data_IF_759215603815
#
_entry.id   IF_759215603815
#
_cell.length_a   1.000
_cell.length_b   1.000
_cell.length_c   1.000
_cell.angle_alpha   90.00
_cell.angle_beta   90.00
_cell.angle_gamma   90.00
#
_symmetry.space_group_name_H-M   'P 1'
#
loop_
_entity.id
_entity.type
_entity.pdbx_description
1 polymer ?
#
# COMPACT_ATOMS: atom_id res chain seq x y z
N UNK A 1 -7.37 15.01 2.24
CA UNK A 1 -7.29 14.71 0.78
C UNK A 1 -7.77 13.40 0.37
N UNK A 2 -8.25 12.83 -0.53
CA UNK A 2 -8.86 11.91 -0.75
C UNK A 2 -7.97 10.73 -1.36
N UNK A 3 -7.76 9.45 -0.80
CA UNK A 3 -6.94 8.20 -0.81
C UNK A 3 -8.19 7.16 -2.23
N UNK A 4 -7.48 6.77 -2.95
CA UNK A 4 -8.10 6.15 -4.25
C UNK A 4 -7.02 4.67 -4.00
N UNK A 5 -7.72 3.63 -3.55
CA UNK A 5 -7.06 2.63 -3.33
C UNK A 5 -7.21 1.31 -4.59
N UNK A 6 -6.59 1.10 -5.52
CA UNK A 6 -7.39 -0.14 -6.45
C UNK A 6 -7.62 -1.71 -5.97
N UNK A 7 -8.05 -1.72 -5.80
CA UNK A 7 -9.18 -3.21 -5.12
C UNK A 7 -9.62 -4.17 -6.10
N UNK A 8 -9.24 -3.77 -7.02
CA UNK A 8 -9.90 -5.02 -8.56
C UNK A 8 -9.01 -5.87 -9.32
N UNK A 9 -7.99 -6.27 -9.16
CA UNK A 9 -7.16 -7.20 -9.37
C UNK A 9 -7.56 -8.76 -9.15
N UNK A 10 -7.33 -9.76 -10.46
CA UNK A 10 -7.86 -10.83 -9.60
C UNK A 10 -7.12 -11.97 -8.94
N UNK A 11 -5.97 -11.62 -8.81
CA UNK A 11 -4.84 -11.95 -7.39
C UNK A 11 -4.50 -13.62 -7.85
N UNK A 12 -4.96 -13.74 -8.98
CA UNK A 12 -4.03 -14.99 -9.80
C UNK A 12 -2.84 -15.64 -8.82
N UNK A 13 -2.04 -14.99 -8.49
CA UNK A 13 -0.67 -15.92 -7.79
C UNK A 13 -0.92 -16.44 -6.23
N UNK A 14 -2.00 -15.80 -5.86
CA UNK A 14 -2.50 -16.49 -4.54
C UNK A 14 -3.00 -17.42 -4.22
N UNK A 15 -3.48 -18.25 -5.56
CA UNK A 15 -4.04 -19.86 -5.66
C UNK A 15 -4.17 -20.46 -5.07
N UNK A 16 -5.19 -21.17 -4.29
CA UNK A 16 -4.83 -21.89 -3.23
C UNK A 16 -5.43 -21.33 -2.12
N UNK A 17 -5.16 -19.71 -1.56
CA UNK A 17 -5.11 -19.25 -0.02
C UNK A 17 -6.57 -18.25 -0.63
N UNK A 18 -6.44 -18.00 -1.27
CA UNK A 18 -7.68 -16.34 -2.06
C UNK A 18 -8.72 -16.74 -2.89
N UNK A 19 -8.77 -18.10 -3.19
CA UNK A 19 -9.88 -18.45 -4.14
C UNK A 19 -11.44 -17.87 -3.38
N UNK A 20 -11.27 -17.90 -2.09
CA UNK A 20 -12.87 -17.09 -1.46
C UNK A 20 -12.68 -15.69 -1.81
N UNK A 21 -11.85 -15.56 -1.41
CA UNK A 21 -11.48 -13.37 -1.37
C UNK A 21 -10.75 -13.03 -1.99
N UNK A 22 -10.76 -11.45 -2.50
CA UNK A 22 -9.86 -10.54 -3.65
C UNK A 22 -9.10 -10.19 -2.55
N UNK A 23 -7.55 -10.40 -3.10
CA UNK A 23 -6.37 -9.74 -2.37
C UNK A 23 -6.23 -8.90 -1.62
N UNK A 24 -6.72 -7.65 -1.44
CA UNK A 24 -6.75 -6.15 -0.33
C UNK A 24 -7.59 -7.12 0.59
N UNK A 25 -8.12 -8.33 0.83
CA UNK A 25 -9.37 -8.55 1.54
C UNK A 25 -8.60 -10.42 2.48
N UNK A 26 -6.97 -10.64 2.30
CA UNK A 26 -6.43 -11.35 2.52
C UNK A 26 -5.70 -10.98 3.98
N UNK A 27 -5.95 -11.24 4.80
CA UNK A 27 -5.83 -11.22 6.08
C UNK A 27 -4.21 -11.16 6.72
N UNK A 28 -3.73 -10.12 7.18
CA UNK A 28 -2.21 -9.89 7.98
C UNK A 28 -3.13 -9.90 9.62
N UNK A 29 -2.83 -11.18 10.38
CA UNK A 29 -3.36 -11.10 12.00
C UNK A 29 -4.69 -11.14 11.44
N UNK A 30 -5.60 -9.97 12.58
CA UNK A 30 -6.85 -9.85 12.52
C UNK A 30 -7.63 -9.47 11.43
N UNK A 31 -7.07 -8.47 10.34
CA UNK A 31 -7.23 -7.46 9.78
C UNK A 31 -6.82 -7.60 8.46
N UNK A 32 -7.68 -7.32 6.86
CA UNK A 32 -7.28 -7.62 5.93
C UNK A 32 -6.11 -6.62 5.70
N UNK A 33 -5.22 -6.80 4.17
CA UNK A 33 -4.16 -5.89 4.49
C UNK A 33 -4.52 -4.69 4.10
N UNK A 34 -5.44 -4.61 2.97
CA UNK A 34 -6.10 -2.94 2.78
C UNK A 34 -6.68 -2.52 3.72
N UNK A 35 -6.86 -2.68 5.12
CA UNK A 35 -7.27 -2.47 6.68
C UNK A 35 -6.30 -1.32 6.82
N UNK A 36 -5.28 -2.30 7.00
CA UNK A 36 -3.78 -1.53 7.41
C UNK A 36 -3.34 -0.65 6.16
N UNK A 37 -3.45 -0.41 5.62
CA UNK A 37 -3.14 0.03 5.04
C UNK A 37 -3.85 1.67 4.69
N UNK A 38 -5.10 1.63 4.92
CA UNK A 38 -6.20 2.62 5.18
C UNK A 38 -5.71 3.25 6.58
N UNK A 39 -5.31 2.50 7.56
CA UNK A 39 -5.12 3.03 8.82
C UNK A 39 -3.42 3.40 8.29
N UNK A 40 -2.70 3.45 7.88
CA UNK A 40 -1.35 3.69 7.88
C UNK A 40 -2.19 5.10 6.80
N UNK A 41 -2.89 5.74 6.40
CA UNK A 41 -3.21 7.04 5.37
C UNK A 41 -3.68 7.76 6.47
N UNK A 42 -4.64 6.97 7.24
CA UNK A 42 -5.66 7.66 8.65
C UNK A 42 -4.62 8.02 9.43
N UNK A 43 -3.91 7.57 9.66
CA UNK A 43 -2.83 7.96 10.62
C UNK A 43 -1.94 9.53 10.38
N UNK A 44 -1.75 9.92 8.90
CA UNK A 44 -1.40 10.97 8.22
C UNK A 44 -2.68 12.12 8.22
N UNK A 45 -4.03 11.73 8.66
CA UNK A 45 -5.06 12.41 8.45
C UNK A 45 -5.56 12.38 7.07
N UNK A 46 -5.37 11.50 6.22
CA UNK A 46 -6.57 10.97 5.24
C UNK A 46 -7.31 10.22 5.66
N UNK A 47 -8.64 10.01 5.79
CA UNK A 47 -9.83 9.40 6.07
C UNK A 47 -10.98 9.45 5.27
N UNK A 48 -10.90 9.97 3.85
CA UNK A 48 -12.21 9.70 3.05
C UNK A 48 -11.22 8.73 1.90
N UNK A 49 -11.65 8.03 1.84
CA UNK A 49 -11.03 6.94 0.95
C UNK A 49 -12.18 6.67 -0.44
N UNK A 50 -11.80 6.19 -1.20
CA UNK A 50 -12.42 5.50 -2.66
C UNK A 50 -11.64 4.49 -3.03
N UNK A 51 -12.86 2.95 -3.17
CA UNK A 51 -11.97 2.12 -3.35
C UNK A 51 -12.78 1.45 -4.72
N UNK A 52 -11.68 1.24 -5.46
CA UNK A 52 -11.87 0.79 -6.93
C UNK A 52 -12.10 -0.28 -7.27
N UNK A 53 -13.45 -0.83 -7.20
CA UNK A 53 -13.68 -2.25 -6.83
C UNK A 53 -14.01 -2.67 -8.10
N UNK A 54 -13.56 -4.27 -8.50
CA UNK A 54 -13.50 -4.90 -9.61
C UNK A 54 -14.01 -6.34 -8.96
N UNK A 55 -13.29 -7.78 -9.26
CA UNK A 55 -13.22 -9.15 -9.45
C UNK A 55 -13.42 -8.94 -7.49
N UNK A 56 -14.42 -9.45 -7.26
CA UNK A 56 -14.97 -9.87 -5.71
C UNK A 56 -15.07 -8.97 -5.36
N UNK A 57 -15.79 -7.59 -5.59
CA UNK A 57 -15.93 -6.25 -4.81
C UNK A 57 -17.10 -6.34 -3.84
N UNK A 58 -17.77 -7.69 -4.16
CA UNK A 58 -18.89 -7.70 -3.07
C UNK A 58 -17.97 -8.11 -1.29
N UNK A 59 -17.48 -8.82 -1.69
CA UNK A 59 -16.45 -9.46 -0.59
C UNK A 59 -16.09 -7.71 0.37
N UNK A 60 -15.84 -6.97 -0.50
CA UNK A 60 -15.36 -5.89 0.27
C UNK A 60 -16.12 -5.12 0.52
N UNK A 61 -17.19 -5.05 0.24
CA UNK A 61 -18.69 -3.97 0.65
C UNK A 61 -18.94 -5.02 1.60
N UNK A 62 -19.49 -6.55 1.88
CA UNK A 62 -19.93 -6.75 2.94
C UNK A 62 -18.69 -6.94 4.44
N UNK A 63 -17.47 -6.72 3.97
CA UNK A 63 -16.48 -6.72 5.03
C UNK A 63 -16.82 -5.32 5.72
N UNK A 64 -16.95 -4.02 5.17
CA UNK A 64 -17.41 -2.82 5.63
C UNK A 64 -18.89 -2.69 6.20
N UNK A 65 -19.37 -3.40 5.26
CA UNK A 65 -21.39 -3.25 5.88
C UNK A 65 -21.34 -3.58 7.08
N UNK A 66 -20.46 -5.33 7.58
CA UNK A 66 -20.57 -6.07 8.89
C UNK A 66 -19.34 -5.96 9.63
N UNK A 67 -18.77 -4.59 9.62
CA UNK A 67 -17.40 -4.12 10.34
C UNK A 67 -18.23 -4.40 11.51
N UNK A 68 -16.86 -5.07 12.72
CA UNK A 68 -17.15 -5.49 13.86
C UNK A 68 -15.70 -4.84 14.36
N UNK A 69 -16.06 -3.38 15.18
CA UNK A 69 -14.70 -2.75 15.89
C UNK A 69 -14.24 -3.90 17.23
N UNK A 70 -15.14 -4.49 17.61
CA UNK A 70 -14.40 -5.47 18.48
C UNK A 70 -13.60 -6.50 18.11
N UNK A 71 -13.27 -6.84 16.99
CA UNK A 71 -12.24 -7.52 16.61
C UNK A 71 -11.05 -7.24 16.74
N UNK A 72 -10.57 -6.04 16.62
CA UNK A 72 -9.09 -5.42 16.85
C UNK A 72 -9.32 -4.48 18.11
N UNK A 73 -10.17 -4.07 18.64
CA UNK A 73 -10.20 -2.80 19.54
C UNK A 73 -10.48 -3.81 21.18
N UNK A 74 -9.97 -3.02 22.15
CA UNK A 74 -10.12 -3.66 23.08
C UNK A 74 -11.96 -2.98 23.91
N UNK A 75 -12.58 -3.87 24.42
CA UNK A 75 -14.00 -3.64 25.37
C UNK A 75 -14.02 -4.10 26.40
N UNK A 76 -15.27 -3.20 27.06
CA UNK A 76 -15.71 -4.20 28.30
C UNK A 76 -17.42 -4.51 27.56
N UNK A 77 -17.26 -5.98 28.32
CA UNK A 77 -18.59 -6.62 27.92
C UNK A 77 -19.18 -6.48 29.28
N UNK A 78 -20.63 -6.38 29.59
CA UNK A 78 -21.37 -6.48 30.68
C UNK A 78 -22.81 -6.54 30.46
N UNK A 79 -23.30 -6.74 31.62
CA UNK A 79 -25.25 -6.80 31.55
C UNK A 79 -25.14 -8.69 30.72
N UNK A 80 -24.66 -9.92 30.62
CA UNK A 80 -24.93 -10.58 29.83
C UNK A 80 -24.76 -10.53 28.71
N UNK A 81 -23.54 -9.17 27.87
CA UNK A 81 -23.95 -8.87 26.47
C UNK A 81 -24.69 -8.14 26.03
N UNK A 82 -25.86 -7.17 26.89
CA UNK A 82 -26.54 -6.45 26.59
C UNK A 82 -25.92 -5.46 26.25
N UNK A 83 -24.48 -4.85 26.93
CA UNK A 83 -23.47 -3.61 26.67
C UNK A 83 -22.13 -4.15 26.13
N UNK A 84 -21.47 -3.70 25.42
CA UNK A 84 -20.47 -3.59 24.49
C UNK A 84 -19.97 -2.42 24.67
N UNK A 85 -19.00 -1.93 25.13
CA UNK A 85 -18.27 -0.76 25.44
C UNK A 85 -16.91 -0.57 24.74
N UNK A 86 -16.81 -0.14 23.78
CA UNK A 86 -15.30 0.18 23.04
C UNK A 86 -14.52 0.75 23.48
N UNK A 87 -13.07 0.37 23.81
CA UNK A 87 -12.19 1.37 24.66
C UNK A 87 -11.13 2.03 23.73
N UNK A 88 -11.60 1.38 22.59
CA UNK A 88 -10.59 2.01 21.77
C UNK A 88 -11.55 2.26 20.18
N UNK A 89 -11.43 2.53 19.00
CA UNK A 89 -12.30 2.96 17.77
C UNK A 89 -11.43 3.20 17.19
N UNK A 90 -11.34 2.67 15.52
CA UNK A 90 -11.10 2.52 14.35
C UNK A 90 -11.01 3.63 13.21
N UNK A 91 -12.58 3.39 12.92
CA UNK A 91 -13.16 3.82 11.63
C UNK A 91 -13.71 4.88 11.92
N UNK A 92 -14.09 5.26 13.19
CA UNK A 92 -15.68 6.24 13.08
C UNK A 92 -15.39 7.75 12.61
N UNK A 93 -14.44 8.02 11.87
CA UNK A 93 -14.39 9.24 11.27
C UNK A 93 -14.07 9.27 9.79
N UNK A 94 -13.90 7.94 9.10
CA UNK A 94 -13.61 7.45 7.72
C UNK A 94 -14.71 7.69 7.55
N UNK A 95 -14.69 8.05 5.65
CA UNK A 95 -15.46 8.10 4.57
C UNK A 95 -14.85 6.82 3.78
N UNK A 96 -15.77 6.34 3.28
CA UNK A 96 -15.50 5.39 2.48
C UNK A 96 -16.67 5.73 0.94
N UNK A 97 -15.84 5.51 -0.25
CA UNK A 97 -16.91 5.54 -1.12
C UNK A 97 -16.48 4.20 -2.02
N UNK A 98 -17.60 3.35 -2.73
CA UNK A 98 -17.32 2.07 -3.56
C UNK A 98 -17.27 2.59 -4.46
N UNK A 99 -16.59 2.44 -5.54
CA UNK A 99 -17.03 2.53 -7.03
C UNK A 99 -16.58 1.27 -7.56
N UNK A 100 -17.76 0.90 -8.18
CA UNK A 100 -17.47 -0.07 -9.64
C UNK A 100 -16.93 0.65 -10.70
N UNK A 101 -15.64 -0.18 -10.66
CA UNK A 101 -14.69 0.27 -12.18
C UNK A 101 -14.54 -0.66 -12.81
N UNK A 102 -15.43 -1.81 -13.03
CA UNK A 102 -15.41 -3.00 -14.12
C UNK A 102 -14.11 -4.25 -13.20
N UNK A 103 -14.60 -5.70 -13.69
CA UNK A 103 -14.24 -6.57 -13.26
C UNK A 103 -12.33 -6.52 -14.05
N UNK A 104 -12.55 -6.89 -15.27
CA UNK A 104 -11.42 -6.72 -16.37
C UNK A 104 -10.72 -5.06 -16.30
N UNK A 105 -10.87 -3.84 -15.58
CA UNK A 105 -10.66 -2.88 -16.02
C UNK A 105 -9.13 -2.67 -15.39
N UNK A 106 -8.28 -2.33 -16.20
CA UNK A 106 -6.84 -1.77 -15.94
C UNK A 106 -6.73 -0.36 -14.60
N UNK A 107 -5.59 -0.43 -14.28
CA UNK A 107 -5.17 0.80 -13.55
C UNK A 107 -5.73 2.16 -13.87
N UNK A 108 -5.21 2.57 -15.30
CA UNK A 108 -5.38 3.41 -15.47
C UNK A 108 -7.23 3.90 -15.89
N UNK A 109 -7.75 2.79 -16.54
CA UNK A 109 -9.14 2.57 -16.57
C UNK A 109 -9.95 2.90 -15.48
N UNK A 110 -9.19 2.58 -13.92
CA UNK A 110 -10.12 2.53 -12.60
C UNK A 110 -10.02 3.76 -12.09
N UNK A 111 -8.31 4.20 -12.62
CA UNK A 111 -8.58 5.90 -12.25
C UNK A 111 -9.65 6.91 -12.57
N UNK A 112 -9.55 6.75 -13.89
CA UNK A 112 -10.88 7.25 -15.30
C UNK A 112 -12.05 7.14 -14.78
N UNK A 113 -12.20 6.05 -13.95
CA UNK A 113 -13.55 6.01 -13.88
C UNK A 113 -13.85 6.46 -12.25
N UNK A 114 -13.34 6.79 -11.51
CA UNK A 114 -13.15 7.92 -10.44
C UNK A 114 -13.30 9.26 -10.29
N UNK A 115 -12.65 9.83 -11.74
CA UNK A 115 -12.43 10.86 -11.40
C UNK A 115 -13.72 12.11 -11.47
N UNK A 116 -14.99 11.72 -11.58
CA UNK A 116 -15.71 12.65 -10.59
C UNK A 116 -16.01 12.37 -9.21
N UNK A 117 -15.43 11.56 -8.89
CA UNK A 117 -15.16 11.90 -6.86
C UNK A 117 -13.83 12.03 -6.45
N UNK A 118 -13.35 12.92 -7.71
CA UNK A 118 -12.26 13.75 -6.89
C UNK A 118 -12.39 15.01 -7.67
N UNK A 119 -12.66 15.36 -8.08
CA UNK A 119 -13.06 16.69 -8.69
C UNK A 119 -13.72 17.68 -7.75
N UNK A 120 -12.57 18.48 -8.20
CA UNK A 120 -12.65 20.27 -7.16
C UNK A 120 -11.79 19.62 -5.79
N UNK A 121 -10.51 18.63 -5.87
CA UNK A 121 -9.31 18.81 -5.22
C UNK A 121 -8.37 18.93 -6.00
N UNK A 122 -7.25 19.53 -5.28
CA UNK A 122 -6.07 20.28 -6.18
C UNK A 122 -5.21 18.52 -6.27
N UNK A 123 -5.12 17.89 -5.38
CA UNK A 123 -4.50 16.54 -5.25
C UNK A 123 -5.29 15.57 -4.75
N UNK A 124 -4.74 14.50 -5.01
CA UNK A 124 -5.37 13.07 -4.37
C UNK A 124 -4.23 12.07 -4.23
N UNK A 125 -4.48 11.22 -3.14
CA UNK A 125 -3.52 10.16 -3.01
C UNK A 125 -3.82 9.23 -3.93
N UNK A 126 -2.84 8.02 -4.21
CA UNK A 126 -3.87 6.75 -4.92
C UNK A 126 -2.84 5.54 -4.21
N UNK A 127 -3.26 4.18 -4.26
CA UNK A 127 -2.42 3.09 -4.00
C UNK A 127 -2.84 1.52 -4.69
N UNK A 128 -1.59 1.12 -4.77
CA UNK A 128 -2.02 -0.18 -5.00
C UNK A 128 -2.94 -1.10 -3.55
N UNK A 129 -3.52 -1.68 -3.48
CA UNK A 129 -4.49 -2.48 -2.26
C UNK A 129 -4.12 -3.25 -1.99
N UNK A 130 -2.92 -3.53 -1.63
CA UNK A 130 -1.83 -4.92 -1.64
C UNK A 130 0.10 -4.81 -0.90
N UNK A 131 0.21 -2.99 -0.64
CA UNK A 131 1.34 -3.13 -0.32
C UNK A 131 1.47 -2.02 0.95
N UNK A 132 1.92 -2.80 1.66
CA UNK A 132 2.61 -1.93 3.14
C UNK A 132 3.95 -1.44 2.81
N UNK A 133 3.91 -0.16 3.89
CA UNK A 133 5.11 1.05 3.98
C UNK A 133 5.58 1.27 5.18
N UNK A 134 6.32 1.94 5.91
CA UNK A 134 6.47 3.04 6.81
C UNK A 134 6.69 4.57 6.78
N UNK A 135 6.74 4.69 5.11
CA UNK A 135 7.14 5.90 4.21
C UNK A 135 6.39 7.01 4.71
N UNK A 136 7.38 8.19 5.34
CA UNK A 136 6.93 9.16 5.93
C UNK A 136 5.75 10.13 5.20
N UNK A 137 4.89 9.63 4.82
CA UNK A 137 4.00 10.66 3.98
C UNK A 137 3.79 11.66 3.35
N UNK A 138 3.85 12.80 4.75
CA UNK A 138 4.53 14.06 4.70
C UNK A 138 5.26 14.72 3.81
N UNK A 139 6.68 13.86 4.10
CA UNK A 139 8.03 14.11 3.76
C UNK A 139 7.22 14.16 1.65
N UNK A 140 7.03 12.89 1.42
CA UNK A 140 6.47 12.57 0.24
C UNK A 140 5.82 13.68 -0.37
N UNK A 141 4.77 14.13 0.12
CA UNK A 141 3.59 15.33 -0.22
C UNK A 141 4.62 16.22 -0.18
N UNK A 142 5.23 17.27 0.56
CA UNK A 142 6.09 18.19 0.64
C UNK A 142 6.91 18.47 -0.44
N UNK A 143 7.09 17.35 -0.99
CA UNK A 143 8.43 17.05 -1.89
C UNK A 143 7.49 17.41 -3.21
N UNK A 144 6.65 16.72 -3.36
CA UNK A 144 5.39 16.95 -4.48
C UNK A 144 4.87 18.32 -4.60
N UNK A 145 4.33 18.69 -3.65
CA UNK A 145 3.84 19.98 -3.54
C UNK A 145 4.60 21.47 -4.20
N UNK A 146 5.92 21.16 -3.82
CA UNK A 146 6.87 21.90 -4.18
C UNK A 146 7.27 22.12 -5.78
N UNK A 147 6.89 20.65 -6.36
CA UNK A 147 7.29 20.56 -7.71
C UNK A 147 6.22 20.90 -8.39
N UNK A 148 6.06 20.87 -9.92
CA UNK A 148 5.58 21.18 -11.10
C UNK A 148 4.81 19.88 -11.65
N UNK A 149 4.68 18.71 -10.75
CA UNK A 149 5.14 17.70 -11.24
C UNK A 149 3.34 17.30 -11.52
N UNK A 150 2.96 16.71 -12.29
CA UNK A 150 1.38 16.07 -12.16
C UNK A 150 1.13 14.86 -10.89
N UNK A 151 2.51 14.10 -11.17
CA UNK A 151 2.15 12.37 -10.29
C UNK A 151 3.31 12.59 -9.88
N UNK A 152 3.40 11.67 -9.11
CA UNK A 152 4.51 11.51 -7.88
C UNK A 152 4.31 9.63 -7.68
N UNK A 153 5.44 8.73 -8.08
CA UNK A 153 5.63 7.74 -7.12
C UNK A 153 6.43 7.39 -6.52
N UNK A 154 6.42 6.57 -5.23
CA UNK A 154 7.30 6.25 -4.75
C UNK A 154 7.84 4.87 -5.21
N UNK A 155 9.64 5.01 -5.04
CA UNK A 155 10.47 3.78 -5.64
C UNK A 155 11.04 3.39 -4.04
N UNK A 156 10.97 2.25 -4.27
CA UNK A 156 11.64 1.48 -3.69
C UNK A 156 12.40 0.58 -3.88
N UNK A 157 13.23 -0.28 -3.23
CA UNK A 157 14.35 -1.39 -4.04
C UNK A 157 13.51 -2.55 -3.78
N UNK A 158 13.71 -3.67 -4.29
CA UNK A 158 13.28 -4.96 -4.64
C UNK A 158 13.54 -5.73 -3.35
N UNK A 159 12.13 -6.22 -2.66
CA UNK A 159 12.56 -7.06 -1.34
C UNK A 159 12.37 -8.70 -1.65
N UNK A 160 12.47 -9.34 -3.18
CA UNK A 160 12.59 -10.23 -3.32
C UNK A 160 13.47 -10.87 -3.79
N UNK A 161 13.90 -12.41 -3.31
CA UNK A 161 14.85 -13.27 -3.06
C UNK A 161 15.72 -13.79 -4.51
N UNK A 162 15.10 -12.99 -5.57
CA UNK A 162 16.32 -13.23 -6.66
C UNK A 162 17.52 -12.65 -6.88
N UNK A 163 18.46 -13.14 -7.82
CA UNK A 163 19.49 -12.91 -7.64
C UNK A 163 20.12 -12.47 -9.71
N UNK A 164 20.67 -11.66 -9.59
CA UNK A 164 20.96 -10.73 -10.46
C UNK A 164 21.91 -11.98 -11.57
N UNK A 165 22.29 -12.12 -12.71
CA UNK A 165 23.30 -12.91 -13.33
C UNK A 165 23.75 -11.69 -14.23
N UNK A 166 24.77 -11.77 -14.13
CA UNK A 166 25.54 -11.19 -15.33
C UNK A 166 26.74 -11.97 -15.91
N UNK A 167 26.19 -12.08 -17.52
CA UNK A 167 26.99 -13.13 -18.37
C UNK A 167 26.90 -12.41 -19.61
N UNK A 168 28.33 -12.94 -20.07
CA UNK A 168 28.98 -12.28 -21.31
C UNK A 168 28.36 -13.00 -22.94
N UNK A 169 28.55 -12.68 -23.61
CA UNK A 169 27.54 -12.49 -25.31
C UNK A 169 27.77 -14.54 -25.48
N UNK A 170 29.13 -14.67 -24.57
CA UNK A 170 29.08 -16.26 -25.24
C UNK A 170 28.33 -17.48 -24.14
N UNK A 171 27.77 -16.74 -23.19
CA UNK A 171 26.98 -17.43 -22.20
C UNK A 171 27.62 -17.87 -20.51
N UNK A 172 29.12 -17.13 -20.81
CA UNK A 172 29.40 -17.28 -19.31
C UNK A 172 29.47 -16.46 -18.17
N UNK A 173 28.94 -16.75 -17.45
CA UNK A 173 28.27 -16.14 -15.74
C UNK A 173 29.80 -15.32 -15.39
N UNK A 174 29.70 -14.42 -15.79
CA UNK A 174 30.64 -13.05 -15.41
C UNK A 174 30.64 -12.72 -13.21
N UNK A 175 28.89 -12.77 -12.93
CA UNK A 175 28.36 -12.06 -11.50
C UNK A 175 27.28 -12.94 -11.28
N UNK A 176 26.65 -13.25 -9.91
CA UNK A 176 25.80 -13.32 -9.33
C UNK A 176 25.65 -12.62 -8.27
N UNK A 177 24.85 -11.40 -8.29
CA UNK A 177 24.54 -11.34 -7.11
C UNK A 177 22.73 -10.61 -6.38
N UNK A 178 22.21 -10.96 -5.10
CA UNK A 178 21.56 -10.71 -4.79
C UNK A 178 20.57 -9.34 -5.17
N UNK A 179 19.52 -9.05 -6.06
CA UNK A 179 18.40 -7.74 -6.41
C UNK A 179 18.53 -6.71 -5.32
N UNK A 180 18.64 -7.11 -4.14
CA UNK A 180 18.60 -6.74 -3.13
C UNK A 180 20.10 -5.67 -2.91
N UNK A 181 20.70 -6.03 -3.69
CA UNK A 181 22.58 -5.30 -3.41
C UNK A 181 22.36 -4.63 -4.74
N UNK A 182 21.61 -4.00 -5.48
CA UNK A 182 21.73 -3.46 -6.60
C UNK A 182 21.10 -1.95 -6.36
N UNK A 183 21.46 -1.07 -7.27
CA UNK A 183 20.47 0.18 -7.78
C UNK A 183 19.23 0.28 -8.62
N UNK A 184 19.11 -1.12 -8.64
CA UNK A 184 17.30 -1.41 -9.20
C UNK A 184 16.47 -0.89 -8.31
N UNK A 185 15.58 0.35 -8.75
CA UNK A 185 14.37 0.97 -7.90
C UNK A 185 13.18 0.32 -9.04
N UNK A 186 11.96 0.04 -8.16
CA UNK A 186 10.66 -0.39 -8.45
C UNK A 186 9.75 0.57 -7.58
N UNK A 187 8.61 0.85 -8.79
CA UNK A 187 7.58 1.26 -8.43
C UNK A 187 6.59 0.38 -7.28
N UNK A 188 6.94 1.25 -5.97
CA UNK A 188 6.62 0.81 -4.88
C UNK A 188 4.81 0.87 -4.96
N UNK A 189 3.74 1.70 -5.58
CA UNK A 189 2.46 1.36 -5.79
C UNK A 189 1.73 2.59 -4.99
N UNK A 190 2.84 3.49 -4.28
CA UNK A 190 2.11 4.56 -3.12
C UNK A 190 2.14 5.90 -4.58
N UNK A 191 0.95 6.46 -4.47
CA UNK A 191 1.18 8.03 -5.51
C UNK A 191 0.39 9.03 -4.89
N UNK A 192 1.16 9.91 -5.49
CA UNK A 192 0.06 11.72 -5.29
C UNK A 192 0.16 12.19 -6.48
N UNK A 193 -0.83 12.80 -6.88
CA UNK A 193 -1.60 13.22 -8.05
C UNK A 193 -2.45 14.09 -8.43
N UNK A 194 -1.67 15.26 -8.98
CA UNK A 194 -2.96 16.01 -9.32
C UNK A 194 -3.91 15.66 -10.32
N UNK A 195 -5.43 16.62 -10.33
CA UNK A 195 -6.39 16.58 -10.98
C UNK A 195 -6.29 16.14 -12.48
N UNK A 196 -4.79 17.26 -12.84
CA UNK A 196 -4.14 17.21 -14.15
C UNK A 196 -4.02 15.90 -14.97
N UNK A 197 -3.88 15.41 -14.00
CA UNK A 197 -3.55 13.30 -14.42
C UNK A 197 -4.30 12.99 -15.50
N UNK A 198 -5.79 13.32 -15.49
CA UNK A 198 -7.02 12.68 -15.99
C UNK A 198 -6.97 13.18 -17.70
N UNK A 199 -5.85 14.69 -18.09
CA UNK A 199 -5.91 14.53 -19.58
C UNK A 199 -4.74 14.09 -19.94
N UNK A 200 -4.00 12.94 -18.97
CA UNK A 200 -3.09 12.20 -19.90
C UNK A 200 -3.44 10.92 -19.84
N UNK A 201 -4.52 10.27 -19.11
CA UNK A 201 -5.37 8.90 -19.45
C UNK A 201 -5.83 9.27 -20.92
N UNK A 202 -5.89 8.25 -21.88
CA UNK A 202 -6.14 8.41 -22.79
C UNK A 202 -7.26 6.45 -22.52
N UNK A 203 -8.57 6.13 -23.20
CA UNK A 203 -9.19 4.84 -23.12
C UNK A 203 -8.89 3.74 -23.29
N UNK A 204 -8.84 2.90 -22.34
CA UNK A 204 -8.13 1.58 -22.28
C UNK A 204 -6.56 1.71 -22.39
N UNK A 205 -5.90 2.66 -21.81
CA UNK A 205 -3.84 2.54 -21.44
C UNK A 205 -4.38 2.20 -20.01
N UNK A 206 -3.19 1.67 -19.51
CA UNK A 206 -2.75 1.34 -18.55
C UNK A 206 -1.90 2.38 -17.67
N UNK A 207 -1.96 2.68 -16.75
CA UNK A 207 -1.34 4.37 -16.11
C UNK A 207 -0.20 4.39 -16.08
N UNK A 208 0.49 3.52 -15.73
CA UNK A 208 2.06 3.21 -15.54
C UNK A 208 3.03 3.32 -16.75
N UNK A 209 2.53 3.00 -18.03
CA UNK A 209 2.79 2.80 -19.44
C UNK A 209 2.67 4.08 -20.08
N UNK A 210 1.82 4.18 -20.50
CA UNK A 210 1.60 5.18 -21.93
C UNK A 210 0.99 6.59 -21.00
N UNK A 211 0.39 6.59 -20.06
CA UNK A 211 0.08 7.92 -19.17
C UNK A 211 1.46 8.75 -18.55
N UNK A 212 2.04 7.54 -18.17
CA UNK A 212 3.52 8.05 -17.55
C UNK A 212 4.65 8.14 -18.35
N UNK A 213 4.77 7.87 -19.35
CA UNK A 213 5.58 8.12 -20.76
C UNK A 213 5.23 9.56 -21.24
N UNK A 214 4.23 10.13 -21.06
CA UNK A 214 3.84 11.80 -21.22
C UNK A 214 4.32 11.87 -20.33
N UNK A 215 3.99 11.81 -19.23
CA UNK A 215 4.44 12.71 -17.96
C UNK A 215 6.23 12.75 -17.81
N UNK A 216 6.60 11.30 -18.50
CA UNK A 216 8.01 11.64 -18.39
C UNK A 216 8.75 12.68 -19.72
N UNK A 217 7.99 12.63 -20.79
CA UNK A 217 8.39 13.31 -21.49
C UNK A 217 8.23 14.52 -21.43
N UNK A 218 7.69 15.28 -20.44
CA UNK A 218 7.08 16.53 -20.28
C UNK A 218 7.84 16.87 -18.84
N UNK A 219 8.70 16.18 -18.28
CA UNK A 219 9.19 16.31 -17.19
C UNK A 219 8.18 16.58 -15.63
N UNK A 220 6.87 15.78 -15.73
CA UNK A 220 6.20 15.95 -14.73
C UNK A 220 6.00 14.70 -14.20
N UNK A 221 6.52 13.70 -13.80
CA UNK A 221 6.29 12.35 -13.28
C UNK A 221 7.38 12.48 -12.23
N UNK A 222 7.31 13.37 -11.31
CA UNK A 222 8.16 12.70 -9.76
C UNK A 222 8.23 11.64 -9.11
N UNK A 223 9.76 10.96 -8.99
CA UNK A 223 9.91 9.85 -7.76
C UNK A 223 9.94 10.14 -6.39
N UNK A 224 9.67 9.88 -5.50
CA UNK A 224 10.60 9.70 -4.35
C UNK A 224 11.27 8.18 -3.73
N UNK A 225 12.40 8.43 -3.59
CA UNK A 225 13.24 7.06 -3.39
C UNK A 225 13.03 6.48 -1.83
N UNK A 226 12.79 6.13 -1.41
CA UNK A 226 12.63 5.35 0.14
C UNK A 226 13.38 4.24 0.37
N UNK A 227 14.18 3.91 1.22
CA UNK A 227 14.73 3.12 1.93
C UNK A 227 14.43 2.35 3.19
N UNK A 228 13.36 2.49 3.26
CA UNK A 228 12.74 2.31 4.54
C UNK A 228 12.26 1.05 4.37
N UNK A 229 10.78 0.38 5.23
CA UNK A 229 10.32 -0.75 5.00
C UNK A 229 9.34 -0.60 3.69
N UNK A 230 9.01 -1.50 2.63
CA UNK A 230 8.04 -2.00 2.04
C UNK A 230 8.21 -2.86 1.62
N UNK A 231 6.71 -3.72 1.08
CA UNK A 231 6.59 -5.06 1.40
C UNK A 231 4.70 -5.15 0.42
N UNK A 232 5.08 -5.45 -0.57
CA UNK A 232 3.57 -6.15 -1.41
C UNK A 232 3.32 -7.82 -1.12
N UNK A 233 2.18 -7.62 -1.15
CA UNK A 233 1.62 -9.09 -0.31
C UNK A 233 0.58 -9.67 -2.23
N UNK A 234 2.12 -10.22 -2.78
CA UNK A 234 2.28 -10.60 -3.86
C UNK A 234 1.95 -12.93 -3.80
N UNK A 235 2.55 -13.37 -2.98
CA UNK A 235 2.74 -14.51 -3.24
C UNK A 235 2.44 -15.21 -1.87
N UNK A 236 1.83 -16.30 -1.61
CA UNK A 236 2.25 -16.90 -0.22
C UNK A 236 3.27 -16.71 0.54
N UNK A 237 4.36 -16.89 -0.17
CA UNK A 237 5.76 -16.36 0.75
C UNK A 237 5.78 -14.83 1.55
N UNK A 238 5.06 -14.03 0.74
CA UNK A 238 4.77 -12.78 1.34
C UNK A 238 3.65 -12.26 2.09
N UNK A 239 3.09 -13.53 2.01
CA UNK A 239 1.59 -13.33 2.83
C UNK A 239 2.39 -13.89 4.61
N UNK A 240 2.85 -14.81 4.75
CA UNK A 240 3.86 -15.93 5.83
C UNK A 240 4.98 -14.24 6.13
N UNK A 241 5.92 -13.84 5.48
CA UNK A 241 6.60 -12.67 5.62
C UNK A 241 5.62 -11.89 6.77
N UNK A 242 4.53 -10.96 5.69
CA UNK A 242 3.84 -10.00 6.42
C UNK A 242 3.24 -10.73 8.00
N UNK A 243 3.14 -12.09 7.78
CA UNK A 243 2.46 -12.45 9.22
C UNK A 243 3.46 -12.43 10.59
N UNK A 244 4.55 -12.87 10.48
CA UNK A 244 6.02 -13.04 10.91
C UNK A 244 6.16 -11.53 11.95
N UNK A 245 6.04 -10.39 10.57
CA UNK A 245 6.32 -9.63 10.53
C UNK A 245 5.39 -8.45 11.63
N UNK A 246 4.05 -9.31 11.70
CA UNK A 246 2.85 -8.41 12.29
C UNK A 246 3.08 -9.53 13.75
N UNK A 247 3.45 -10.28 13.97
CA UNK A 247 3.59 -10.74 15.52
C UNK A 247 4.55 -9.97 16.57
N UNK A 248 5.70 -9.29 15.31
CA UNK A 248 6.94 -8.74 15.96
C UNK A 248 6.81 -7.25 15.85
N UNK A 249 7.78 -6.51 14.96
CA UNK A 249 8.29 -5.41 14.92
C UNK A 249 6.87 -4.32 14.14
N UNK A 250 6.29 -5.29 13.28
CA UNK A 250 5.09 -4.93 12.38
C UNK A 250 5.20 -3.00 11.75
N UNK A 251 6.24 -2.82 11.28
CA UNK A 251 6.86 -1.70 10.42
C UNK A 251 6.06 -0.85 9.61
N UNK A 252 4.88 -1.22 9.60
CA UNK A 252 3.63 -0.45 8.88
C UNK A 252 2.64 0.22 9.88
N UNK A 253 3.19 -0.22 10.85
CA UNK A 253 1.56 0.09 12.20
C UNK A 253 2.26 1.16 12.54
N UNK A 254 2.71 2.60 11.65
CA UNK A 254 3.11 3.92 12.14
C UNK A 254 2.27 4.61 13.32
N UNK A 255 0.70 3.78 13.68
CA UNK A 255 0.27 5.00 14.58
C UNK A 255 0.51 3.89 16.06
N UNK A 256 1.15 2.93 15.85
CA UNK A 256 1.47 2.68 17.65
C UNK A 256 2.48 3.72 18.03
N UNK A 257 3.43 4.11 17.05
CA UNK A 257 4.15 5.15 18.05
C UNK A 257 3.66 6.47 18.46
N UNK A 258 2.60 6.50 18.05
CA UNK A 258 2.07 7.85 18.35
C UNK A 258 1.36 7.89 19.83
N UNK A 259 1.16 6.57 20.18
CA UNK A 259 0.44 6.08 21.48
C UNK A 259 1.61 6.29 22.59
N UNK A 260 2.59 5.93 22.38
CA UNK A 260 4.00 5.72 23.49
C UNK A 260 4.61 7.01 23.60
N UNK A 261 3.97 7.82 23.53
CA UNK A 261 4.90 9.52 23.15
C UNK A 261 4.85 10.23 25.16
N UNK A 262 4.42 8.97 25.79
CA UNK A 262 4.96 9.04 27.14
C UNK A 262 6.02 8.73 27.81
N UNK A 263 6.40 7.68 27.09
CA UNK A 263 7.61 7.03 27.65
C UNK A 263 8.48 6.77 25.92
N UNK A 264 9.77 7.07 26.55
CA UNK A 264 10.90 7.25 25.78
C UNK A 264 10.85 6.37 24.81
N UNK A 265 10.11 6.76 23.27
CA UNK A 265 10.38 6.13 22.07
C UNK A 265 11.83 5.70 22.00
N UNK A 266 12.40 4.58 22.12
CA UNK A 266 14.02 4.38 22.05
C UNK A 266 13.77 3.39 20.82
N UNK A 267 13.06 4.79 19.62
CA UNK A 267 12.75 4.44 17.82
C UNK A 267 14.58 4.15 17.36
N UNK A 268 15.46 3.16 17.12
CA UNK A 268 16.37 3.54 16.87
C UNK A 268 16.86 4.22 15.78
N UNK A 269 17.41 4.92 14.88
CA UNK A 269 17.91 6.01 14.16
C UNK A 269 17.49 4.75 12.87
N UNK A 270 17.69 5.06 11.74
CA UNK A 270 17.03 4.83 10.24
C UNK A 270 18.37 3.68 9.81
N UNK A 271 19.72 4.19 10.57
CA UNK A 271 20.57 3.29 10.06
C UNK A 271 20.78 1.72 10.47
N UNK A 272 20.57 1.87 12.10
CA UNK A 272 20.32 0.87 12.93
C UNK A 272 19.09 -0.41 12.67
N UNK A 273 18.24 0.06 11.68
CA UNK A 273 17.26 -0.93 11.31
C UNK A 273 17.45 -1.67 10.39
N UNK A 274 18.60 -1.45 9.71
CA UNK A 274 19.40 -2.06 8.75
C UNK A 274 20.48 -3.45 9.22
N UNK A 275 20.55 -3.33 10.63
CA UNK A 275 21.74 -4.16 11.24
C UNK A 275 20.65 -5.68 11.33
N UNK A 276 19.75 -5.05 12.25
CA UNK A 276 18.85 -6.17 13.04
C UNK A 276 18.02 -7.09 12.02
N UNK A 277 17.77 -6.68 10.62
CA UNK A 277 17.13 -7.37 9.27
C UNK A 277 18.19 -8.43 8.78
N UNK A 278 19.02 -8.25 8.94
CA UNK A 278 20.42 -8.80 8.54
C UNK A 278 20.56 -10.13 9.82
N UNK A 279 20.37 -9.86 10.65
CA UNK A 279 20.77 -11.03 11.87
C UNK A 279 19.69 -12.23 11.86
N UNK A 280 18.65 -12.47 11.57
CA UNK A 280 17.05 -13.00 10.99
C UNK A 280 17.58 -14.02 9.67
N UNK A 281 18.64 -13.79 8.47
CA UNK A 281 18.76 -14.32 7.58
C UNK A 281 20.13 -15.30 7.40
N UNK A 282 20.78 -15.60 8.63
CA UNK A 282 21.76 -16.54 8.59
C UNK A 282 21.64 -17.79 9.40
N UNK A 283 20.42 -17.99 9.82
CA UNK A 283 20.13 -19.33 10.46
C UNK A 283 19.09 -20.37 9.58
N UNK A 284 19.50 -20.47 8.38
CA UNK A 284 18.98 -22.15 7.73
C UNK A 284 19.61 -22.37 6.46
#
# INVERSE_FOLDING_TARGET
MKVVLFCGGSGMRLRGYSDDVPKPMVQIGTRPIMWHLMKYYAHFGHKDFILCLGYKGNCIKDYFLHYDESVSNNFVWSKGGKNVELLNRDMDDWTITFVETGANANIGQRLKAIEPYVQGEEMFLANYGDGLSDVPLPTMLDTFRKSNAIASLLLVQPTSSFDIVDAGPEGMVREIRPITRTDIWINGGFFAMRNDIFRHILPGEELVREPFQRLIDKQALLAHKYNGFWQCMDTFKDKQHLEELNQGSAPWKVWNCAANSSVDCNCPPLEQRKEQQIVVSAHV
#
